data_IF_415139691259
#
_entry.id   IF_415139691259
#
_cell.length_a   1.000
_cell.length_b   1.000
_cell.length_c   1.000
_cell.angle_alpha   90.00
_cell.angle_beta   90.00
_cell.angle_gamma   90.00
#
_symmetry.space_group_name_H-M   'P 1'
#
loop_
_entity.id
_entity.type
_entity.pdbx_description
1 polymer ?
#
# COMPACT_ATOMS: atom_id res chain seq x y z
N UNK A 1 -23.21 -0.40 10.87
CA UNK A 1 -21.78 -0.62 10.71
C UNK A 1 -21.30 -2.24 10.90
N UNK A 2 -20.92 -2.57 9.78
CA UNK A 2 -20.77 -4.25 10.34
C UNK A 2 -19.67 -4.19 10.87
N UNK A 3 -19.49 -5.32 12.19
CA UNK A 3 -18.41 -5.72 12.67
C UNK A 3 -17.07 -6.13 11.63
N UNK A 4 -17.69 -6.51 10.41
CA UNK A 4 -16.44 -6.59 9.51
C UNK A 4 -16.08 -5.94 8.80
N UNK A 5 -16.59 -4.93 8.48
CA UNK A 5 -16.30 -3.41 8.26
C UNK A 5 -14.75 -2.57 9.05
N UNK A 6 -15.13 -2.81 10.80
CA UNK A 6 -14.42 -2.54 11.63
C UNK A 6 -13.58 -3.22 11.45
N UNK A 7 -13.46 -4.60 11.78
CA UNK A 7 -12.17 -5.48 11.67
C UNK A 7 -11.47 -4.90 10.32
N UNK A 8 -12.03 -5.28 9.28
CA UNK A 8 -10.94 -4.58 7.73
C UNK A 8 -9.98 -3.06 7.97
N UNK A 9 -11.15 -2.24 8.90
CA UNK A 9 -10.52 -1.25 9.20
C UNK A 9 -9.29 -0.99 9.99
N UNK A 10 -9.38 -2.07 11.29
CA UNK A 10 -8.49 -2.13 11.74
C UNK A 10 -7.42 -2.82 11.54
N UNK A 11 -7.58 -3.62 10.76
CA UNK A 11 -6.33 -4.41 9.86
C UNK A 11 -5.38 -3.77 8.82
N UNK A 12 -6.30 -2.67 8.02
CA UNK A 12 -5.56 -1.97 7.66
C UNK A 12 -5.28 -0.74 8.28
N UNK A 13 -4.93 -0.28 9.27
CA UNK A 13 -4.28 0.54 10.06
C UNK A 13 -2.91 -0.52 10.32
N UNK A 14 -3.49 -1.22 10.94
CA UNK A 14 -2.71 -2.11 11.47
C UNK A 14 -1.11 -2.60 10.66
N UNK A 15 -1.37 -2.55 9.33
CA UNK A 15 -0.43 -3.39 8.37
C UNK A 15 0.13 -2.19 7.16
N UNK A 16 -0.10 -0.83 7.53
CA UNK A 16 0.61 0.29 7.47
C UNK A 16 1.67 -0.24 8.19
N UNK A 17 2.30 -0.26 7.90
CA UNK A 17 4.01 -0.46 8.42
C UNK A 17 4.09 1.00 8.30
N UNK A 18 4.37 2.11 9.30
CA UNK A 18 4.97 3.27 9.15
C UNK A 18 6.23 3.42 8.90
N UNK A 19 6.06 3.18 7.80
CA UNK A 19 7.93 3.65 7.12
C UNK A 19 7.63 5.36 7.19
N UNK A 20 8.91 5.02 8.00
CA UNK A 20 9.76 6.75 8.70
C UNK A 20 9.01 7.95 7.67
N UNK A 21 7.92 8.49 7.80
CA UNK A 21 7.34 9.80 6.89
C UNK A 21 8.50 10.93 6.71
N UNK A 22 10.09 10.86 7.29
CA UNK A 22 11.06 11.20 7.17
C UNK A 22 11.94 11.31 7.17
N UNK A 23 13.25 11.51 6.55
CA UNK A 23 14.34 11.14 6.06
C UNK A 23 15.08 12.35 6.47
N UNK A 24 16.18 11.61 7.15
CA UNK A 24 17.33 12.56 7.91
C UNK A 24 18.31 12.85 6.58
N UNK A 25 19.49 13.67 7.27
CA UNK A 25 20.46 14.26 6.09
C UNK A 25 21.44 12.67 5.69
N UNK A 26 21.03 11.84 6.74
CA UNK A 26 22.59 11.00 6.76
C UNK A 26 21.71 9.62 5.13
N UNK A 27 19.94 9.82 5.56
CA UNK A 27 19.47 8.94 5.00
C UNK A 27 19.23 9.09 3.59
N UNK A 28 19.11 10.74 3.77
CA UNK A 28 19.03 11.42 2.30
C UNK A 28 20.07 11.11 1.11
N UNK A 29 21.20 11.28 1.63
CA UNK A 29 22.38 11.36 1.01
C UNK A 29 22.76 10.12 0.52
N UNK A 30 22.33 8.63 1.16
CA UNK A 30 22.72 7.56 0.96
C UNK A 30 21.95 7.25 -0.22
N UNK A 31 20.24 7.50 -0.26
CA UNK A 31 18.91 7.64 -1.05
C UNK A 31 19.79 8.37 -2.16
N UNK A 32 19.88 9.57 -2.85
CA UNK A 32 20.90 10.31 -3.57
C UNK A 32 22.31 9.88 -3.93
N UNK A 33 22.42 9.08 -3.57
CA UNK A 33 24.01 8.14 -3.76
C UNK A 33 25.19 9.51 -3.83
N UNK A 34 25.05 10.68 -2.54
CA UNK A 34 25.63 11.29 -2.83
C UNK A 34 26.72 11.12 -1.06
N UNK A 35 27.59 11.98 -0.86
CA UNK A 35 27.92 12.15 0.22
C UNK A 35 27.45 13.07 1.54
N UNK A 36 27.06 13.20 2.39
CA UNK A 36 26.72 13.74 3.87
C UNK A 36 27.24 15.12 3.69
N UNK A 37 28.07 15.46 3.40
CA UNK A 37 28.98 16.78 3.42
C UNK A 37 28.37 17.39 1.78
N UNK A 38 28.35 17.21 0.91
CA UNK A 38 27.83 17.28 -0.25
C UNK A 38 26.20 18.19 -0.21
N UNK A 39 25.00 17.05 0.45
CA UNK A 39 24.08 17.31 0.91
C UNK A 39 24.00 18.94 2.01
N UNK A 40 24.69 19.00 2.92
CA UNK A 40 25.13 20.14 3.62
C UNK A 40 25.40 21.13 2.55
N UNK A 41 26.46 20.63 2.03
CA UNK A 41 27.05 22.25 0.54
C UNK A 41 25.96 22.51 -0.45
N UNK A 42 24.65 21.65 -0.43
CA UNK A 42 23.57 21.72 -1.28
C UNK A 42 22.56 22.50 -0.60
N UNK A 43 22.39 22.46 1.13
CA UNK A 43 21.69 23.01 1.38
C UNK A 43 21.70 24.32 1.71
N UNK A 44 23.08 24.90 2.00
CA UNK A 44 23.74 26.31 2.02
C UNK A 44 23.31 27.20 0.54
N UNK A 45 23.44 26.47 -0.24
CA UNK A 45 23.07 27.21 -2.07
C UNK A 45 21.55 26.99 -2.66
N UNK A 46 20.63 26.41 -1.77
CA UNK A 46 19.21 26.16 -2.18
C UNK A 46 19.29 25.34 -3.34
N UNK A 47 19.99 24.37 -3.87
CA UNK A 47 20.13 23.32 -4.92
C UNK A 47 19.91 22.25 -4.35
N UNK A 48 19.10 21.64 -3.31
CA UNK A 48 18.52 20.59 -2.97
C UNK A 48 17.24 20.34 -3.91
N UNK A 49 16.95 18.74 -4.64
CA UNK A 49 15.69 18.67 -5.48
C UNK A 49 14.38 19.13 -4.10
N UNK A 50 14.59 18.54 -3.28
CA UNK A 50 13.74 18.26 -1.91
C UNK A 50 14.11 19.61 -0.81
N UNK A 51 13.50 20.22 -0.29
CA UNK A 51 13.60 21.18 0.57
C UNK A 51 13.16 20.84 1.76
N UNK A 52 14.08 21.16 2.93
CA UNK A 52 14.55 20.45 4.25
C UNK A 52 13.31 20.84 4.67
N UNK A 53 12.67 20.38 6.27
CA UNK A 53 12.04 20.41 6.95
C UNK A 53 12.40 20.86 8.18
N UNK A 54 12.86 21.79 9.00
CA UNK A 54 13.49 21.77 10.28
C UNK A 54 12.18 21.96 11.23
N UNK A 55 12.83 20.91 12.49
CA UNK A 55 12.39 21.33 13.78
C UNK A 55 13.12 21.50 14.24
N UNK A 56 13.34 22.85 14.73
CA UNK A 56 14.42 23.24 15.79
C UNK A 56 15.90 23.07 15.19
N UNK A 57 16.45 22.08 15.88
CA UNK A 57 17.78 21.48 15.40
C UNK A 57 17.97 20.43 14.24
N UNK A 58 16.75 19.85 14.32
CA UNK A 58 16.70 18.70 13.47
C UNK A 58 16.58 19.31 11.95
N UNK A 59 17.29 18.74 11.21
CA UNK A 59 16.80 18.76 9.92
C UNK A 59 16.44 17.52 9.11
N UNK A 60 15.01 17.46 8.56
CA UNK A 60 14.62 15.97 7.55
C UNK A 60 14.17 16.21 6.61
N UNK A 61 13.50 15.78 5.93
CA UNK A 61 13.41 15.97 4.49
C UNK A 61 11.72 14.51 4.25
N UNK A 62 10.69 15.08 3.52
CA UNK A 62 9.77 14.29 3.38
C UNK A 62 10.41 13.00 2.55
N UNK A 63 9.96 11.99 3.10
CA UNK A 63 10.48 10.78 1.86
C UNK A 63 9.49 10.48 0.69
N UNK A 64 7.53 10.95 0.92
CA UNK A 64 7.27 11.10 -0.30
C UNK A 64 7.39 11.98 -1.27
N UNK A 65 8.00 12.85 -1.17
CA UNK A 65 8.51 13.99 -2.05
C UNK A 65 9.94 13.67 -2.70
N UNK A 66 10.76 12.90 -1.57
CA UNK A 66 12.16 12.78 -2.14
C UNK A 66 11.70 11.01 -3.29
N UNK A 67 10.55 10.18 -2.90
CA UNK A 67 10.56 9.25 -3.82
C UNK A 67 9.80 9.90 -5.11
N UNK A 68 9.23 11.03 -4.94
CA UNK A 68 8.20 11.67 -5.99
C UNK A 68 9.67 11.99 -7.17
N UNK A 69 10.82 12.74 -6.78
CA UNK A 69 11.68 13.47 -7.39
C UNK A 69 12.74 11.91 -7.87
N UNK A 70 12.75 11.54 -7.42
CA UNK A 70 13.06 9.90 -8.11
C UNK A 70 12.51 9.09 -8.95
N UNK A 71 11.38 9.39 -9.37
CA UNK A 71 10.45 8.81 -10.31
C UNK A 71 9.97 8.00 -9.94
N UNK A 72 10.55 7.45 -8.46
CA UNK A 72 9.36 6.45 -7.60
C UNK A 72 7.85 7.25 -7.30
N UNK A 73 7.40 7.24 -8.05
CA UNK A 73 6.07 6.85 -7.92
C UNK A 73 5.34 6.16 -6.95
N UNK A 74 5.20 5.93 -5.75
CA UNK A 74 4.07 5.32 -4.87
C UNK A 74 2.76 4.92 -6.08
N UNK A 75 2.12 5.24 -6.92
CA UNK A 75 1.56 4.63 -7.56
C UNK A 75 1.39 3.89 -8.48
N UNK A 76 2.97 4.35 -9.41
CA UNK A 76 3.45 3.91 -10.76
C UNK A 76 4.37 2.29 -10.72
N UNK A 77 5.00 2.12 -9.02
CA UNK A 77 6.21 1.26 -8.73
C UNK A 77 5.19 0.11 -8.44
N UNK A 78 3.61 -0.49 -9.08
CA UNK A 78 2.86 -1.68 -8.27
C UNK A 78 3.49 -2.05 -6.86
N UNK A 79 3.67 -0.96 -5.90
CA UNK A 79 4.08 -1.62 -4.40
C UNK A 79 3.05 -2.19 -3.61
N UNK A 80 3.34 -3.31 -2.79
CA UNK A 80 2.69 -4.51 -2.35
C UNK A 80 1.27 -4.20 -1.87
N UNK A 81 0.92 -2.60 -1.59
CA UNK A 81 -0.86 -1.93 -1.55
C UNK A 81 -1.50 -2.53 -2.45
N UNK A 82 -0.79 -1.89 -3.87
CA UNK A 82 -1.56 -2.00 -5.09
C UNK A 82 -1.66 -3.40 -5.46
N UNK A 83 -0.41 -4.50 -5.34
CA UNK A 83 -0.53 -5.53 -5.73
C UNK A 83 -1.51 -6.84 -4.84
N UNK A 84 -1.82 -6.13 -3.37
CA UNK A 84 -2.60 -6.76 -2.57
C UNK A 84 -4.01 -6.77 -2.91
N UNK A 85 -4.36 -5.41 -3.76
CA UNK A 85 -5.35 -4.77 -4.02
C UNK A 85 -6.19 -5.89 -5.41
N UNK A 86 -4.91 -5.75 -6.46
CA UNK A 86 -5.41 -6.56 -7.37
C UNK A 86 -5.41 -8.02 -7.13
N UNK A 87 -5.30 -8.40 -6.19
CA UNK A 87 -5.37 -10.23 -5.73
C UNK A 87 -6.58 -10.37 -4.82
N UNK A 88 -6.64 -9.34 -4.03
CA UNK A 88 -7.84 -8.79 -3.44
C UNK A 88 -9.12 -9.08 -4.60
N UNK A 89 -8.97 -7.80 -5.42
CA UNK A 89 -9.97 -7.88 -6.50
C UNK A 89 -10.42 -9.39 -7.56
N UNK A 90 -8.92 -9.74 -7.61
CA UNK A 90 -8.98 -11.34 -8.15
C UNK A 90 -9.94 -12.36 -6.99
N UNK A 91 -9.88 -11.95 -6.29
CA UNK A 91 -10.48 -13.05 -5.15
C UNK A 91 -11.60 -12.94 -5.12
N UNK A 92 -12.17 -11.19 -4.85
CA UNK A 92 -13.43 -11.15 -4.89
C UNK A 92 -14.32 -11.87 -6.16
N UNK A 93 -13.81 -11.51 -7.19
CA UNK A 93 -14.54 -11.88 -8.53
C UNK A 93 -14.14 -13.61 -8.86
N UNK A 94 -13.35 -14.20 -7.89
CA UNK A 94 -13.90 -15.62 -7.73
C UNK A 94 -14.46 -16.61 -6.97
N UNK A 95 -14.81 -15.14 -5.99
CA UNK A 95 -15.89 -15.95 -4.83
C UNK A 95 -16.93 -15.54 -5.91
N UNK A 96 -17.49 -14.30 -6.36
CA UNK A 96 -18.82 -14.08 -7.08
C UNK A 96 -19.10 -14.80 -7.74
N UNK A 97 -18.18 -15.30 -8.64
CA UNK A 97 -18.18 -16.39 -9.85
C UNK A 97 -18.84 -17.65 -9.07
N UNK A 98 -17.94 -18.10 -8.51
CA UNK A 98 -17.97 -19.66 -7.44
C UNK A 98 -19.96 -19.48 -6.83
N UNK A 99 -20.27 -18.20 -6.01
CA UNK A 99 -21.29 -18.28 -5.40
C UNK A 99 -22.35 -18.31 -7.05
N UNK A 100 -22.21 -17.92 -7.50
CA UNK A 100 -23.21 -17.52 -8.74
C UNK A 100 -23.67 -18.55 -9.33
N UNK A 101 -22.49 -19.52 -9.32
CA UNK A 101 -22.15 -21.33 -9.97
C UNK A 101 -23.11 -21.99 -8.49
N UNK A 102 -22.87 -21.92 -7.52
CA UNK A 102 -23.11 -22.57 -6.40
C UNK A 102 -25.14 -22.30 -6.77
N UNK A 103 -25.86 -21.00 -6.89
CA UNK A 103 -26.74 -20.37 -6.97
C UNK A 103 -27.59 -21.13 -8.17
N UNK A 104 -26.87 -21.16 -9.02
CA UNK A 104 -27.55 -22.02 -10.28
C UNK A 104 -27.35 -23.41 -10.50
N UNK A 105 -26.24 -24.16 -9.47
CA UNK A 105 -26.51 -25.88 -8.92
C UNK A 105 -27.30 -25.94 -7.92
N UNK A 106 -27.83 -25.02 -7.31
CA UNK A 106 -28.98 -25.09 -6.17
C UNK A 106 -30.24 -24.71 -6.36
N UNK A 107 -30.58 -24.06 -7.78
CA UNK A 107 -31.79 -23.49 -7.84
C UNK A 107 -32.23 -24.72 -9.20
N UNK A 108 -31.31 -25.24 -9.89
CA UNK A 108 -31.34 -26.01 -11.02
C UNK A 108 -32.15 -26.96 -10.62
N UNK A 109 -33.81 -27.17 -11.29
CA UNK A 109 -34.87 -27.98 -11.30
C UNK A 109 -34.34 -29.20 -11.11
N UNK A 110 -33.57 -30.33 -11.74
CA UNK A 110 -32.98 -31.39 -11.92
C UNK A 110 -31.88 -32.04 -10.61
N UNK A 111 -31.52 -31.03 -10.05
CA UNK A 111 -30.97 -31.03 -8.71
C UNK A 111 -31.98 -31.31 -7.22
N UNK A 112 -33.13 -30.91 -7.53
CA UNK A 112 -34.38 -30.85 -6.39
C UNK A 112 -34.49 -32.22 -5.97
N UNK A 113 -34.04 -33.53 -6.24
CA UNK A 113 -34.81 -34.83 -6.11
C UNK A 113 -33.64 -35.67 -5.48
N UNK A 114 -32.29 -34.76 -5.13
CA UNK A 114 -31.47 -35.95 -4.95
C UNK A 114 -30.71 -36.07 -3.36
N UNK A 115 -31.39 -34.89 -2.49
CA UNK A 115 -31.66 -34.84 -1.01
C UNK A 115 -32.03 -35.82 0.32
N UNK A 116 -32.72 -37.01 -0.55
CA UNK A 116 -33.39 -37.63 0.37
C UNK A 116 -33.08 -39.32 -0.19
N UNK A 117 -31.51 -39.59 0.12
CA UNK A 117 -31.28 -40.95 -0.19
C UNK A 117 -30.19 -41.60 1.20
N UNK A 118 -29.72 -40.16 2.22
CA UNK A 118 -29.08 -40.70 3.27
C UNK A 118 -29.71 -40.03 4.87
N UNK A 119 -30.56 -41.06 4.83
CA UNK A 119 -30.86 -41.49 6.23
C UNK A 119 -31.29 -42.85 6.48
#
# INVERSE_FOLDING_TARGET
MSELDEANRQLRIASRHPERATLTVAELAHVLGVGRSKVYDMMHTDALPVPPIRFGRRIVFSRAKVEEFLGRDPDLSGGPLREAQRETESYRETLEHIIDLCRRALNDPQNRGRSKQFY
#
